data_IF_207945351716
#
_entry.id   IF_207945351716
#
_cell.length_a   1.000
_cell.length_b   1.000
_cell.length_c   1.000
_cell.angle_alpha   90.00
_cell.angle_beta   90.00
_cell.angle_gamma   90.00
#
_symmetry.space_group_name_H-M   'P 1'
#
loop_
_entity.id
_entity.type
_entity.pdbx_description
1 polymer ?
#
# COMPACT_ATOMS: atom_id res chain seq x y z
N UNK A 1 -31.49 -5.42 -29.40
CA UNK A 1 -31.15 -6.23 -29.19
C UNK A 1 -29.72 -6.12 -27.95
N UNK A 2 -29.73 -5.16 -27.04
CA UNK A 2 -28.67 -4.84 -26.31
C UNK A 2 -29.62 -5.10 -25.08
N UNK A 3 -30.89 -5.04 -24.66
CA UNK A 3 -31.85 -4.91 -23.42
C UNK A 3 -32.12 -6.68 -23.64
N UNK A 4 -32.23 -7.36 -24.41
CA UNK A 4 -32.60 -8.69 -24.56
C UNK A 4 -31.22 -9.41 -24.11
N UNK A 5 -29.74 -8.93 -24.39
CA UNK A 5 -28.75 -9.44 -23.92
C UNK A 5 -28.47 -9.37 -22.49
N UNK A 6 -29.15 -8.42 -21.97
CA UNK A 6 -28.81 -7.90 -20.31
C UNK A 6 -29.89 -8.93 -20.30
N UNK A 7 -31.09 -9.14 -20.08
CA UNK A 7 -32.56 -9.94 -19.40
C UNK A 7 -32.02 -11.35 -19.69
N UNK A 8 -30.97 -11.68 -20.97
CA UNK A 8 -30.62 -13.31 -20.26
C UNK A 8 -29.40 -13.26 -19.70
N UNK A 9 -28.55 -12.52 -19.45
CA UNK A 9 -28.02 -12.63 -18.20
C UNK A 9 -28.13 -12.27 -16.99
N UNK A 10 -29.20 -11.84 -16.66
CA UNK A 10 -30.09 -11.42 -15.43
C UNK A 10 -30.54 -12.97 -14.57
N UNK A 11 -31.05 -13.77 -15.86
CA UNK A 11 -31.56 -14.82 -15.71
C UNK A 11 -31.00 -15.79 -15.59
N UNK A 12 -29.77 -15.94 -15.85
CA UNK A 12 -28.79 -17.12 -15.62
C UNK A 12 -27.70 -16.67 -14.10
N UNK A 13 -27.91 -15.68 -13.69
CA UNK A 13 -27.52 -15.42 -12.53
C UNK A 13 -28.15 -15.42 -11.28
N UNK A 14 -29.60 -15.27 -11.83
CA UNK A 14 -30.81 -15.81 -10.57
C UNK A 14 -30.90 -17.46 -10.29
N UNK A 15 -29.88 -18.04 -11.28
CA UNK A 15 -30.03 -19.53 -10.66
C UNK A 15 -28.77 -19.84 -10.00
N UNK A 16 -27.94 -19.61 -9.50
CA UNK A 16 -26.80 -19.01 -8.54
C UNK A 16 -26.73 -18.77 -7.44
N UNK A 17 -27.27 -19.55 -6.32
CA UNK A 17 -27.68 -19.04 -5.07
C UNK A 17 -26.12 -19.31 -3.92
N UNK A 18 -25.41 -18.22 -3.09
CA UNK A 18 -24.69 -18.20 -2.45
C UNK A 18 -25.25 -18.24 -1.05
N UNK A 19 -24.92 -19.90 -0.51
CA UNK A 19 -24.69 -19.40 1.07
C UNK A 19 -25.75 -19.50 1.85
N UNK A 20 -27.02 -18.64 1.40
CA UNK A 20 -28.24 -18.29 1.86
C UNK A 20 -29.12 -18.65 0.94
N UNK A 21 -30.07 -19.47 1.73
CA UNK A 21 -31.68 -19.59 0.68
C UNK A 21 -32.42 -18.40 0.14
N UNK A 22 -31.96 -17.11 0.50
CA UNK A 22 -32.85 -16.14 0.09
C UNK A 22 -32.35 -15.42 -0.81
N UNK A 23 -30.45 -15.12 -1.37
CA UNK A 23 -30.29 -14.22 -1.75
C UNK A 23 -29.42 -14.91 -3.32
N UNK A 24 -29.79 -14.47 -4.28
CA UNK A 24 -29.07 -14.95 -5.80
C UNK A 24 -28.17 -13.87 -6.26
N UNK A 25 -27.23 -14.27 -6.66
CA UNK A 25 -26.12 -14.07 -7.27
C UNK A 25 -26.54 -12.47 -8.01
N UNK A 26 -27.25 -12.38 -8.62
CA UNK A 26 -28.16 -10.96 -8.81
C UNK A 26 -28.29 -10.04 -8.41
N UNK A 27 -29.02 -10.59 -6.64
CA UNK A 27 -29.05 -9.15 -5.83
C UNK A 27 -28.00 -9.13 -4.96
N UNK A 28 -27.18 -10.04 -4.56
CA UNK A 28 -25.75 -9.35 -4.50
C UNK A 28 -24.81 -8.46 -5.26
N UNK A 29 -24.99 -8.94 -6.70
CA UNK A 29 -24.53 -7.73 -7.12
C UNK A 29 -25.08 -6.68 -7.83
N UNK A 30 -26.70 -6.43 -7.19
CA UNK A 30 -27.01 -5.45 -7.81
C UNK A 30 -27.04 -4.78 -5.71
N UNK A 31 -27.13 -5.13 -4.64
CA UNK A 31 -26.71 -4.96 -3.62
C UNK A 31 -24.84 -3.98 -3.43
N UNK A 32 -24.20 -4.83 -3.80
CA UNK A 32 -23.25 -4.77 -4.26
C UNK A 32 -22.83 -3.25 -5.49
N UNK A 33 -23.34 -3.18 -6.36
CA UNK A 33 -23.06 -2.12 -6.94
C UNK A 33 -24.17 -0.57 -6.58
N UNK A 34 -25.40 -0.84 -5.70
CA UNK A 34 -25.88 -0.12 -5.33
C UNK A 34 -25.23 0.50 -4.12
N UNK A 35 -23.89 -0.26 -3.39
CA UNK A 35 -23.29 0.21 -1.84
C UNK A 35 -22.17 0.71 -2.37
N UNK A 36 -21.88 0.38 -3.85
CA UNK A 36 -20.71 1.19 -4.44
C UNK A 36 -20.90 2.75 -4.51
N UNK A 37 -22.07 3.05 -5.15
CA UNK A 37 -22.60 4.29 -5.79
C UNK A 37 -22.76 5.03 -4.28
N UNK A 38 -23.56 4.68 -2.89
CA UNK A 38 -23.85 5.04 -1.72
C UNK A 38 -22.92 5.64 -1.25
N UNK A 39 -21.88 4.73 -1.33
CA UNK A 39 -20.69 5.11 -0.10
C UNK A 39 -19.14 5.65 -0.43
N UNK A 40 -19.43 6.83 -1.79
CA UNK A 40 -18.81 7.37 -2.93
C UNK A 40 -17.17 6.64 -2.52
N UNK A 41 -17.12 5.52 -3.10
CA UNK A 41 -15.94 4.47 -3.25
C UNK A 41 -15.42 5.24 -3.74
N UNK A 42 -15.30 5.70 -5.13
CA UNK A 42 -14.14 5.98 -6.02
C UNK A 42 -13.55 6.94 -5.13
N UNK A 43 -14.18 8.46 -4.45
CA UNK A 43 -13.34 9.15 -3.86
C UNK A 43 -12.41 8.57 -2.61
N UNK A 44 -12.85 7.71 -2.08
CA UNK A 44 -12.09 7.09 -0.62
C UNK A 44 -10.97 6.24 -1.03
N UNK A 45 -11.52 5.19 -2.27
CA UNK A 45 -10.12 5.00 -3.03
C UNK A 45 -9.16 5.69 -3.59
N UNK A 46 -9.82 7.08 -4.38
CA UNK A 46 -8.66 7.92 -4.91
C UNK A 46 -7.91 8.58 -2.97
N UNK A 47 -8.24 8.86 -2.35
CA UNK A 47 -7.66 9.31 -1.17
C UNK A 47 -7.17 8.42 -0.62
N UNK A 48 -7.47 7.00 -0.33
CA UNK A 48 -6.16 5.82 -0.27
C UNK A 48 -5.15 6.05 -0.79
N UNK A 49 -4.92 6.12 -2.72
CA UNK A 49 -4.23 5.98 -3.13
C UNK A 49 -3.37 6.90 -3.24
N UNK A 50 -3.84 8.42 -2.99
CA UNK A 50 -3.14 9.77 -3.07
C UNK A 50 -2.50 9.44 -1.46
N UNK A 51 -2.67 8.89 -0.48
CA UNK A 51 -1.71 8.92 0.69
C UNK A 51 -0.60 7.84 0.50
N UNK A 52 -0.97 6.96 -0.19
CA UNK A 52 0.00 6.09 -0.65
C UNK A 52 0.93 6.41 -1.35
N UNK A 53 0.83 7.27 -2.30
CA UNK A 53 1.46 7.46 -3.42
C UNK A 53 2.26 8.57 -2.75
N UNK A 54 2.02 9.36 -1.86
CA UNK A 54 2.69 10.54 -1.02
C UNK A 54 3.48 9.93 0.14
N UNK A 55 3.19 8.75 0.55
CA UNK A 55 4.00 8.12 1.38
C UNK A 55 4.75 7.43 0.52
N UNK A 56 5.40 6.60 -0.72
CA UNK A 56 6.91 6.60 -1.26
C UNK A 56 7.76 7.12 -1.33
N UNK A 57 7.26 8.57 -1.38
CA UNK A 57 8.61 9.22 -1.69
C UNK A 57 9.31 9.14 0.19
N UNK A 58 8.61 9.67 1.26
CA UNK A 58 9.81 9.66 2.40
C UNK A 58 10.14 8.27 2.84
N UNK A 59 9.64 7.11 2.40
CA UNK A 59 9.84 5.74 2.11
C UNK A 59 11.17 5.38 1.22
N UNK A 60 10.96 6.17 0.19
CA UNK A 60 12.23 5.58 -0.79
C UNK A 60 13.51 6.43 0.11
N UNK A 61 13.49 7.62 0.83
CA UNK A 61 14.89 8.49 0.88
C UNK A 61 15.04 7.87 2.17
N UNK A 62 14.20 7.19 2.53
CA UNK A 62 14.63 6.46 4.30
C UNK A 62 15.17 4.94 3.98
N UNK A 63 14.76 4.46 3.10
CA UNK A 63 15.33 3.33 2.44
C UNK A 63 17.17 3.33 1.88
N UNK A 64 16.76 4.59 0.91
CA UNK A 64 18.37 5.06 0.27
C UNK A 64 19.21 4.81 1.15
N UNK A 65 18.77 5.73 2.20
CA UNK A 65 20.17 6.53 3.65
C UNK A 65 20.25 5.36 4.09
N UNK A 66 19.59 4.17 4.23
CA UNK A 66 19.71 3.22 4.89
C UNK A 66 20.89 2.34 4.42
N UNK A 67 20.62 2.47 3.22
CA UNK A 67 21.58 1.62 2.57
C UNK A 67 23.37 1.73 3.41
N UNK A 68 23.86 2.53 3.50
CA UNK A 68 25.16 2.22 3.73
C UNK A 68 25.11 1.69 5.42
N UNK A 69 24.36 1.68 5.91
CA UNK A 69 24.55 1.04 7.41
C UNK A 69 24.12 0.01 7.20
N UNK A 70 23.17 -0.82 6.18
CA UNK A 70 23.05 -2.36 5.73
C UNK A 70 24.21 -2.68 5.49
N UNK A 71 25.02 -2.38 4.69
CA UNK A 71 26.48 -2.68 3.44
C UNK A 71 27.49 -2.96 4.99
N UNK A 72 27.28 -2.28 6.28
CA UNK A 72 28.33 -3.26 7.15
C UNK A 72 27.93 -4.38 7.60
N UNK A 73 26.28 -4.41 7.92
CA UNK A 73 26.12 -5.75 8.32
C UNK A 73 25.89 -6.84 7.27
N UNK A 74 25.81 -6.39 5.89
CA UNK A 74 25.02 -6.75 4.80
C UNK A 74 26.44 -6.64 3.74
N UNK A 75 27.47 -7.27 3.63
CA UNK A 75 28.66 -6.98 2.96
C UNK A 75 27.95 -7.05 0.81
N UNK A 76 26.96 -7.98 0.97
CA UNK A 76 26.20 -8.30 -0.68
C UNK A 76 25.22 -6.89 -0.80
N UNK A 77 24.95 -5.87 0.01
CA UNK A 77 24.27 -4.79 -0.10
C UNK A 77 25.46 -3.42 -0.82
N UNK A 78 26.16 -3.76 -2.15
CA UNK A 78 26.95 -2.69 -2.40
C UNK A 78 26.39 -1.73 -3.21
N UNK A 79 26.87 -0.67 -3.12
CA UNK A 79 26.34 0.87 -3.82
C UNK A 79 26.42 0.13 -5.69
N UNK A 80 27.32 -0.68 -5.87
CA UNK A 80 27.42 -1.03 -7.09
C UNK A 80 25.74 -1.76 -7.47
N UNK A 81 25.41 -2.57 -6.78
CA UNK A 81 24.70 -3.79 -6.96
C UNK A 81 23.48 -3.30 -6.90
N UNK A 82 22.85 -1.60 -5.88
CA UNK A 82 21.74 -1.14 -5.83
C UNK A 82 21.59 -0.03 -7.12
N UNK A 83 22.70 0.64 -7.91
CA UNK A 83 22.53 1.03 -8.93
C UNK A 83 22.37 0.29 -10.54
N UNK A 84 22.89 -1.17 -10.57
CA UNK A 84 22.81 -2.26 -11.41
C UNK A 84 20.94 -2.16 -11.23
N UNK A 85 20.89 -2.41 -9.66
CA UNK A 85 19.31 -2.95 -9.70
C UNK A 85 18.56 -1.70 -10.47
N UNK A 86 18.95 -0.08 -9.70
CA UNK A 86 17.97 1.08 -10.23
C UNK A 86 17.82 1.16 -11.70
N UNK A 87 18.98 0.66 -12.40
CA UNK A 87 19.50 1.26 -13.84
C UNK A 87 18.69 0.20 -14.50
N UNK A 88 18.49 -1.22 -14.13
CA UNK A 88 17.59 -1.98 -14.83
C UNK A 88 15.74 -1.90 -14.70
N UNK A 89 15.56 -0.91 -13.83
CA UNK A 89 14.34 -0.33 -13.40
C UNK A 89 13.48 1.04 -14.20
N UNK A 90 14.55 1.63 -14.15
CA UNK A 90 14.08 2.75 -14.60
C UNK A 90 14.70 3.19 -16.08
N UNK A 91 14.06 4.01 -16.89
CA UNK A 91 14.55 4.76 -18.38
C UNK A 91 15.90 4.97 -18.49
N UNK A 92 16.74 4.79 -19.22
CA UNK A 92 18.58 5.14 -19.19
C UNK A 92 18.39 6.91 -18.93
N UNK A 93 17.93 7.40 -19.44
CA UNK A 93 17.14 8.96 -19.62
C UNK A 93 17.40 9.55 -18.10
N UNK A 94 16.52 8.56 -17.51
CA UNK A 94 16.33 9.46 -16.15
C UNK A 94 17.00 8.85 -15.35
N UNK A 95 17.51 7.21 -15.75
CA UNK A 95 19.02 7.22 -14.65
C UNK A 95 19.82 8.19 -14.54
N UNK A 96 20.30 8.57 -15.90
CA UNK A 96 21.64 9.49 -15.86
C UNK A 96 21.60 10.77 -15.41
N UNK A 97 20.29 11.57 -15.48
CA UNK A 97 19.45 12.68 -14.81
C UNK A 97 19.90 12.56 -13.35
N UNK A 98 19.65 11.25 -12.82
CA UNK A 98 19.73 11.34 -10.54
C UNK A 98 20.66 10.41 -10.18
N UNK A 99 21.45 9.85 -11.29
CA UNK A 99 22.69 8.93 -10.82
C UNK A 99 23.85 9.61 -9.92
N UNK A 100 23.91 10.76 -10.09
CA UNK A 100 25.15 11.44 -9.00
C UNK A 100 24.25 12.05 -7.77
N UNK A 101 22.92 11.97 -7.73
CA UNK A 101 22.51 12.19 -6.55
C UNK A 101 21.98 10.95 -5.61
N UNK A 102 21.42 9.52 -6.45
CA UNK A 102 21.75 8.43 -5.86
C UNK A 102 23.01 8.39 -5.28
N UNK A 103 24.02 8.33 -5.96
CA UNK A 103 25.83 8.11 -5.52
C UNK A 103 25.67 8.84 -4.48
N UNK A 104 25.84 9.91 -4.36
CA UNK A 104 25.67 10.80 -3.07
C UNK A 104 25.00 10.50 -1.86
N UNK A 105 23.72 9.64 -2.21
CA UNK A 105 22.76 9.36 -1.01
C UNK A 105 23.22 8.24 -0.27
N UNK A 106 23.41 7.33 -1.36
CA UNK A 106 23.92 5.83 -1.30
C UNK A 106 25.65 5.76 -0.66
N UNK A 107 25.98 6.74 -0.79
CA UNK A 107 27.78 6.54 -0.36
C UNK A 107 27.93 6.66 0.91
N UNK A 108 27.40 8.37 1.14
CA UNK A 108 27.57 8.94 2.53
C UNK A 108 26.46 8.57 3.91
N UNK A 109 26.91 8.14 5.13
CA UNK A 109 25.99 7.96 5.96
C UNK A 109 25.81 9.35 6.67
N UNK A 110 24.03 9.56 5.99
CA UNK A 110 23.74 10.84 6.55
C UNK A 110 22.54 10.23 7.90
N UNK A 111 23.01 10.60 9.21
CA UNK A 111 22.53 10.25 10.13
C UNK A 111 21.16 11.32 10.21
N UNK A 112 21.16 12.44 10.31
CA UNK A 112 19.95 13.24 10.05
C UNK A 112 19.06 13.04 9.31
N UNK A 113 19.35 13.01 7.91
CA UNK A 113 18.64 12.45 6.59
C UNK A 113 18.16 11.16 7.26
N UNK A 114 18.44 10.09 7.58
CA UNK A 114 17.77 8.68 8.23
C UNK A 114 17.17 8.92 8.98
N UNK A 115 16.75 9.86 10.23
CA UNK A 115 16.11 10.34 11.18
C UNK A 115 14.81 10.87 11.22
N UNK A 116 15.17 11.71 9.83
CA UNK A 116 14.02 12.95 9.40
C UNK A 116 12.96 11.46 8.67
N UNK A 117 14.03 10.80 7.70
CA UNK A 117 13.17 10.18 6.65
C UNK A 117 12.29 8.97 7.20
N UNK A 118 12.91 8.73 8.43
CA UNK A 118 12.13 7.24 9.22
C UNK A 118 10.98 8.28 9.98
N UNK A 119 11.43 9.26 10.75
CA UNK A 119 9.92 9.93 11.05
C UNK A 119 8.74 10.02 9.81
N UNK A 120 9.17 10.53 8.69
CA UNK A 120 8.54 10.92 7.51
C UNK A 120 7.95 10.11 7.03
N UNK A 121 8.13 8.42 6.81
CA UNK A 121 7.91 7.08 6.30
C UNK A 121 7.30 7.26 7.33
N UNK A 122 6.94 6.77 8.55
CA UNK A 122 6.35 6.19 9.82
C UNK A 122 5.34 6.77 9.66
N UNK A 123 5.29 8.43 9.77
CA UNK A 123 3.78 9.56 9.58
C UNK A 123 3.57 9.29 8.37
N UNK A 124 3.52 8.92 7.22
CA UNK A 124 3.18 9.10 6.06
C UNK A 124 2.35 7.20 5.78
N UNK A 125 3.22 6.19 6.00
CA UNK A 125 2.54 5.14 6.29
C UNK A 125 1.21 5.09 6.91
N UNK A 126 1.29 5.39 8.02
CA UNK A 126 0.48 5.58 9.02
C UNK A 126 -0.93 6.53 8.13
N UNK A 127 -0.69 7.39 7.98
CA UNK A 127 -1.53 7.98 7.24
C UNK A 127 -2.29 7.55 6.51
N UNK A 128 -1.57 6.31 5.39
CA UNK A 128 -2.46 5.24 4.16
C UNK A 128 -3.49 4.30 5.24
N UNK A 129 -2.78 3.54 6.06
CA UNK A 129 -3.84 3.21 7.06
C UNK A 129 -4.81 3.85 8.01
N UNK A 130 -4.60 4.88 8.49
CA UNK A 130 -6.13 5.93 9.34
C UNK A 130 -6.78 6.37 7.61
N UNK A 131 -6.76 6.57 6.88
CA UNK A 131 -7.26 6.99 5.08
C UNK A 131 -8.43 5.46 5.05
N UNK A 132 -7.63 4.39 5.09
CA UNK A 132 -8.25 3.19 5.34
C UNK A 132 -9.30 2.68 6.02
N UNK A 133 -9.05 2.65 7.48
CA UNK A 133 -9.97 2.63 8.85
C UNK A 133 -10.96 3.92 8.68
N UNK A 134 -10.97 5.30 8.50
CA UNK A 134 -12.10 5.76 7.87
C UNK A 134 -12.81 5.53 6.75
N UNK A 135 -12.17 5.06 5.83
CA UNK A 135 -13.04 4.68 4.80
C UNK A 135 -13.93 3.25 4.97
N UNK A 136 -13.48 2.19 6.00
CA UNK A 136 -14.38 0.91 6.39
C UNK A 136 -15.41 1.78 7.92
N UNK A 137 -15.08 2.44 8.50
CA UNK A 137 -15.68 3.37 9.49
C UNK A 137 -17.04 3.90 8.87
N UNK A 138 -16.47 4.53 7.71
CA UNK A 138 -17.82 4.87 6.99
C UNK A 138 -18.89 4.60 5.95
N UNK A 139 -18.59 3.29 5.61
CA UNK A 139 -19.33 1.76 5.28
C UNK A 139 -19.73 1.32 6.23
N UNK A 140 -19.17 0.94 7.19
CA UNK A 140 -20.14 0.06 8.41
C UNK A 140 -20.76 0.98 9.64
N UNK A 141 -21.08 2.83 9.04
CA UNK A 141 -21.42 3.62 10.18
C UNK A 141 -20.84 3.79 11.36
N UNK A 142 -20.13 3.59 11.63
CA UNK A 142 -19.09 3.26 12.51
C UNK A 142 -18.56 4.97 13.56
N UNK A 143 -19.14 5.54 14.62
CA UNK A 143 -18.64 6.54 14.46
C UNK A 143 -16.81 6.26 14.93
N UNK A 144 -15.77 6.88 14.92
CA UNK A 144 -14.48 7.16 15.00
C UNK A 144 -14.87 8.08 16.23
N UNK A 145 -14.63 7.40 17.47
CA UNK A 145 -14.70 8.18 19.07
C UNK A 145 -13.28 8.75 19.64
N UNK A 146 -12.35 7.85 18.80
CA UNK A 146 -10.52 7.83 19.21
C UNK A 146 -10.25 9.54 18.92
N UNK A 147 -9.53 9.86 19.88
CA UNK A 147 -9.16 10.71 19.30
C UNK A 147 -7.90 10.72 18.27
N UNK A 148 -6.90 11.79 17.43
CA UNK A 148 -6.08 11.53 16.12
C UNK A 148 -4.87 10.69 16.90
N UNK A 149 -4.28 11.20 18.05
CA UNK A 149 -3.05 9.96 18.54
C UNK A 149 -3.58 8.89 18.78
N UNK A 150 -4.54 8.31 19.29
CA UNK A 150 -4.88 6.96 19.32
C UNK A 150 -5.13 6.13 17.73
N UNK A 151 -5.76 6.96 16.85
CA UNK A 151 -6.00 6.26 16.09
C UNK A 151 -4.76 6.21 15.13
N UNK A 152 -3.84 7.36 15.30
CA UNK A 152 -2.25 6.95 14.79
C UNK A 152 -1.92 5.85 15.19
N UNK A 153 -1.56 5.93 16.72
CA UNK A 153 -1.14 4.48 17.35
C UNK A 153 -1.67 3.42 17.01
N UNK A 154 -2.56 3.20 16.41
CA UNK A 154 -3.45 1.75 16.32
C UNK A 154 -2.76 1.64 14.76
N UNK A 155 -3.07 2.65 13.60
CA UNK A 155 -2.31 2.18 12.45
C UNK A 155 -0.61 2.16 12.41
N UNK A 156 -0.01 2.47 13.25
CA UNK A 156 1.02 2.53 13.53
C UNK A 156 1.43 0.62 14.12
N UNK A 157 0.68 0.42 15.01
CA UNK A 157 -0.01 -0.83 15.41
C UNK A 157 -0.10 -1.83 14.14
N UNK A 158 -0.67 -1.60 13.19
CA UNK A 158 -1.25 -2.39 11.72
C UNK A 158 -0.28 -2.22 10.93
N UNK A 159 0.45 -1.11 11.23
CA UNK A 159 1.73 -0.84 10.24
C UNK A 159 3.06 -2.06 10.57
N UNK A 160 2.99 -2.00 11.86
CA UNK A 160 4.43 -2.66 12.39
C UNK A 160 3.68 -4.38 12.46
N UNK A 161 2.80 -4.79 12.56
CA UNK A 161 2.12 -6.35 12.11
C UNK A 161 2.30 -6.48 10.56
N UNK A 162 1.97 -5.91 9.65
CA UNK A 162 1.99 -5.82 8.33
C UNK A 162 3.58 -6.09 8.25
N UNK A 163 4.26 -5.18 8.34
CA UNK A 163 6.21 -5.76 8.02
C UNK A 163 6.41 -6.75 8.78
N UNK A 164 5.91 -7.35 9.98
CA UNK A 164 6.70 -8.39 10.80
C UNK A 164 6.18 -9.74 9.80
N UNK A 165 4.70 -9.64 9.35
CA UNK A 165 4.01 -10.29 8.24
C UNK A 165 4.76 -10.70 7.04
N UNK A 166 5.24 -9.73 6.38
CA UNK A 166 5.98 -10.09 5.41
C UNK A 166 7.74 -10.29 5.40
N UNK A 167 8.12 -10.04 6.70
CA UNK A 167 9.40 -9.93 7.05
C UNK A 167 9.35 -11.91 7.28
N UNK A 168 8.51 -12.34 8.10
CA UNK A 168 8.23 -13.50 8.02
C UNK A 168 8.28 -14.76 7.23
N UNK A 169 7.04 -13.86 6.35
CA UNK A 169 6.58 -14.96 5.09
C UNK A 169 7.92 -14.69 4.46
N UNK A 170 8.25 -13.73 3.80
CA UNK A 170 9.36 -13.79 3.29
C UNK A 170 10.66 -14.66 3.88
N UNK A 171 11.27 -14.90 4.57
CA UNK A 171 12.01 -15.73 5.69
C UNK A 171 11.58 -17.01 4.76
N UNK A 172 10.67 -17.28 5.72
CA UNK A 172 10.12 -18.86 5.28
C UNK A 172 10.08 -19.33 3.77
N UNK A 173 10.25 -18.72 2.78
CA UNK A 173 9.98 -18.36 1.36
C UNK A 173 11.68 -18.75 1.39
N UNK A 174 12.14 -17.71 1.88
CA UNK A 174 13.95 -18.25 1.38
C UNK A 174 14.73 -19.41 1.77
N UNK A 175 14.14 -19.99 2.84
CA UNK A 175 14.49 -20.92 4.14
C UNK A 175 13.89 -22.55 3.73
N UNK A 176 12.27 -21.98 3.51
CA UNK A 176 12.23 -23.21 2.74
C UNK A 176 11.58 -23.54 1.01
N UNK A 177 12.68 -22.80 0.27
CA UNK A 177 12.91 -23.22 -1.14
C UNK A 177 14.27 -23.78 -1.11
#
# INVERSE_FOLDING_TARGET
KWRIRLQLKARTLKKIHFGSKSKNLYDVLRIFIQQLKKHDINERAGSMAFSYTIALFPLLLFLLNLVPYLQVFFPMVTTANILSFVQGIIPVDVYETIETTLLDIISKPRQSLLSLGFFFALFASTQGVVSMMNSFNAVYKTKENRGWLASRGIAAAIVLVLVVTIIAASSVMIIGG
#
